data_IF_645280631480
#
_entry.id   IF_645280631480
#
_cell.length_a   1.000
_cell.length_b   1.000
_cell.length_c   1.000
_cell.angle_alpha   90.00
_cell.angle_beta   90.00
_cell.angle_gamma   90.00
#
_symmetry.space_group_name_H-M   'P 1'
#
loop_
_entity.id
_entity.type
_entity.pdbx_description
1 polymer ?
#
# COMPACT_ATOMS: atom_id res chain seq x y z
N UNK A 1 -21.36 -11.81 -3.64
CA UNK A 1 -20.07 -11.09 -3.53
C UNK A 1 -19.01 -12.06 -3.79
N UNK A 2 -17.93 -12.26 -4.73
CA UNK A 2 -16.92 -12.89 -4.96
C UNK A 2 -16.01 -12.75 -3.41
N UNK A 3 -15.32 -13.51 -2.81
CA UNK A 3 -14.68 -13.51 -1.90
C UNK A 3 -13.20 -12.47 -2.85
N UNK A 4 -12.62 -11.38 -1.79
CA UNK A 4 -11.83 -10.79 -2.52
C UNK A 4 -12.32 -9.75 -3.06
N UNK A 5 -13.46 -9.00 -3.50
CA UNK A 5 -13.13 -7.30 -4.18
C UNK A 5 -13.37 -6.69 -3.14
N UNK A 6 -12.70 -5.57 -3.01
CA UNK A 6 -12.82 -4.60 -2.03
C UNK A 6 -13.76 -3.52 -3.01
N UNK A 7 -14.94 -2.64 -1.68
CA UNK A 7 -15.29 -1.52 -2.60
C UNK A 7 -14.07 -0.52 -2.90
N UNK A 8 -14.55 0.46 -3.30
CA UNK A 8 -13.85 1.68 -4.11
C UNK A 8 -13.30 2.56 -2.85
N UNK A 9 -14.33 2.57 -1.60
CA UNK A 9 -14.16 3.49 -0.57
C UNK A 9 -12.85 2.39 0.27
N UNK A 10 -13.42 0.83 0.16
CA UNK A 10 -12.43 0.65 1.62
C UNK A 10 -10.99 0.47 0.61
N UNK A 11 -10.77 0.03 -0.48
CA UNK A 11 -9.46 0.43 -1.18
C UNK A 11 -9.12 1.76 -0.80
N UNK A 12 -9.49 2.70 -0.72
CA UNK A 12 -9.14 4.27 -0.74
C UNK A 12 -8.71 4.13 1.18
N UNK A 13 -9.52 3.93 1.98
CA UNK A 13 -9.32 3.69 3.43
C UNK A 13 -7.75 3.13 3.95
N UNK A 14 -8.03 1.85 3.16
CA UNK A 14 -6.68 1.21 3.56
C UNK A 14 -5.45 2.17 2.33
N UNK A 15 -5.72 2.78 1.83
CA UNK A 15 -4.51 3.38 1.10
C UNK A 15 -4.02 4.53 1.95
N UNK A 16 -4.45 5.56 2.46
CA UNK A 16 -4.50 6.75 3.30
C UNK A 16 -4.16 5.94 4.85
N UNK A 17 -4.75 4.84 5.26
CA UNK A 17 -4.15 4.18 6.69
C UNK A 17 -2.43 3.43 6.43
N UNK A 18 -2.54 2.99 5.06
CA UNK A 18 -1.00 2.07 4.76
C UNK A 18 -0.27 3.52 4.79
N UNK A 19 -0.81 4.63 4.08
CA UNK A 19 0.36 5.72 3.62
C UNK A 19 0.58 6.90 5.51
N UNK A 20 -0.32 6.93 6.17
CA UNK A 20 0.14 7.56 7.92
C UNK A 20 0.72 6.52 8.54
N UNK A 21 0.47 4.64 8.39
CA UNK A 21 1.62 4.10 8.73
C UNK A 21 2.67 3.92 8.59
N UNK A 22 3.26 4.56 6.78
CA UNK A 22 4.45 4.38 6.37
C UNK A 22 5.05 5.04 6.74
N UNK A 23 4.23 6.93 7.38
CA UNK A 23 5.18 7.80 8.03
C UNK A 23 5.99 7.70 9.10
N UNK A 24 5.05 6.65 10.28
CA UNK A 24 5.22 6.13 11.58
C UNK A 24 6.47 5.27 10.91
N UNK A 25 6.54 4.61 10.18
CA UNK A 25 7.74 3.13 9.43
C UNK A 25 8.92 4.13 9.84
N UNK A 26 8.70 5.55 8.54
CA UNK A 26 9.82 6.08 8.44
C UNK A 26 10.71 6.75 9.20
N UNK A 27 9.84 7.57 9.94
CA UNK A 27 10.48 7.94 11.24
C UNK A 27 10.78 6.79 12.13
N UNK A 28 10.26 5.54 12.99
CA UNK A 28 11.19 4.90 12.91
C UNK A 28 12.16 4.06 12.56
N UNK A 29 12.25 4.03 10.89
CA UNK A 29 13.85 3.69 10.90
C UNK A 29 14.91 4.54 10.98
N UNK A 30 14.11 5.86 10.86
CA UNK A 30 15.14 7.23 10.94
C UNK A 30 16.23 7.22 11.95
N UNK A 31 15.48 6.96 13.29
CA UNK A 31 15.16 6.92 14.69
C UNK A 31 16.48 5.62 14.49
N UNK A 32 16.29 4.67 13.76
CA UNK A 32 16.91 3.11 14.49
C UNK A 32 18.27 3.50 13.63
N UNK A 33 18.28 3.99 12.79
CA UNK A 33 19.69 4.11 12.01
C UNK A 33 20.79 5.11 12.92
N UNK A 34 19.91 6.46 13.03
CA UNK A 34 20.63 7.20 14.23
C UNK A 34 21.02 6.36 15.05
N UNK A 35 20.59 5.95 15.92
CA UNK A 35 20.93 5.01 17.35
C UNK A 35 21.84 3.78 16.35
N UNK A 36 21.57 3.52 15.65
CA UNK A 36 22.87 2.70 15.12
C UNK A 36 24.24 2.64 14.83
N UNK A 37 23.77 4.31 14.18
CA UNK A 37 25.53 4.67 13.58
C UNK A 37 26.10 5.26 14.73
N UNK A 38 25.29 5.76 15.67
CA UNK A 38 26.24 6.18 16.79
C UNK A 38 26.54 6.22 17.83
N UNK A 39 26.07 4.51 17.95
CA UNK A 39 26.91 3.34 18.70
C UNK A 39 26.47 3.69 20.50
N UNK A 40 25.44 4.61 20.58
CA UNK A 40 25.41 4.85 22.22
C UNK A 40 23.82 3.74 22.57
N UNK A 41 24.08 2.93 23.18
CA UNK A 41 23.13 2.26 23.70
C UNK A 41 22.14 2.90 24.52
N UNK A 42 20.69 2.75 24.27
CA UNK A 42 19.87 3.41 25.15
C UNK A 42 19.63 2.55 26.11
N UNK A 43 19.04 3.50 27.37
CA UNK A 43 18.11 2.43 28.39
C UNK A 43 17.61 1.34 28.21
N UNK A 44 16.67 1.61 27.70
CA UNK A 44 15.38 0.61 27.29
C UNK A 44 15.30 0.14 25.63
N UNK A 45 16.40 -0.16 25.84
CA UNK A 45 16.70 -0.63 23.95
C UNK A 45 16.60 0.25 23.05
N UNK A 46 15.65 1.02 23.19
CA UNK A 46 15.48 1.94 22.12
C UNK A 46 15.46 3.50 22.35
N UNK A 47 16.11 4.33 21.62
CA UNK A 47 15.64 5.67 21.98
C UNK A 47 14.05 5.93 22.50
N UNK A 48 14.11 7.35 23.23
CA UNK A 48 13.00 7.72 24.11
C UNK A 48 12.13 7.55 22.53
N UNK A 49 12.33 8.57 21.73
CA UNK A 49 11.31 8.87 20.12
C UNK A 49 10.77 7.45 19.83
N UNK A 50 11.63 6.61 19.90
CA UNK A 50 11.18 5.12 18.95
C UNK A 50 10.46 4.53 19.98
N UNK A 51 10.31 4.90 21.51
CA UNK A 51 9.37 3.86 22.41
C UNK A 51 8.34 4.99 22.07
N UNK A 52 7.83 6.04 21.98
CA UNK A 52 6.64 6.59 21.77
C UNK A 52 5.92 5.69 20.02
N UNK A 53 6.85 6.02 19.41
CA UNK A 53 6.44 5.26 17.81
C UNK A 53 6.09 3.57 18.23
N UNK A 54 6.88 2.67 18.94
CA UNK A 54 6.83 1.46 18.86
C UNK A 54 5.16 0.94 19.52
N UNK A 55 4.25 1.68 19.87
CA UNK A 55 3.10 1.05 20.02
C UNK A 55 2.16 1.19 19.17
N UNK A 56 2.06 2.30 18.68
CA UNK A 56 1.40 2.40 17.39
C UNK A 56 1.85 1.84 16.07
N UNK A 57 2.64 1.48 15.93
CA UNK A 57 3.49 0.22 14.86
C UNK A 57 2.88 -1.13 15.12
N UNK A 58 3.63 -1.83 16.57
CA UNK A 58 2.88 -2.71 16.93
C UNK A 58 1.59 -3.32 16.77
N UNK A 59 0.36 -1.94 17.38
CA UNK A 59 -1.29 -2.10 16.93
C UNK A 59 -1.65 -2.69 15.67
N UNK A 60 -0.58 -2.01 14.98
CA UNK A 60 -0.47 -1.82 13.15
C UNK A 60 -0.34 -3.18 12.69
N UNK A 61 0.93 -3.76 13.26
CA UNK A 61 0.97 -4.67 13.10
C UNK A 61 -0.02 -5.87 13.31
N UNK A 62 -0.50 -5.94 14.88
CA UNK A 62 -1.73 -6.83 15.18
C UNK A 62 -3.38 -6.71 14.42
N UNK A 63 -3.12 -5.08 13.97
CA UNK A 63 -4.50 -5.04 13.21
C UNK A 63 -4.48 -6.21 11.72
N UNK A 64 -3.39 -5.77 10.86
CA UNK A 64 -2.80 -6.60 9.80
C UNK A 64 -2.89 -8.17 10.07
N UNK A 65 -2.51 -8.84 11.64
CA UNK A 65 -2.37 -9.93 11.42
C UNK A 65 -3.94 -10.58 11.36
N UNK A 66 -4.71 -9.76 11.88
CA UNK A 66 -6.16 -10.20 12.06
C UNK A 66 -6.66 -10.02 10.58
N UNK A 67 -6.59 -9.18 10.08
CA UNK A 67 -7.13 -8.77 8.72
C UNK A 67 -6.51 -8.95 7.52
N UNK A 68 -5.80 -10.03 7.44
CA UNK A 68 -4.58 -10.28 6.12
C UNK A 68 -5.91 -10.32 4.66
N UNK A 69 -7.23 -11.03 5.05
CA UNK A 69 -7.66 -11.21 3.89
C UNK A 69 -8.02 -9.36 3.06
N UNK A 70 -8.49 -8.66 4.45
CA UNK A 70 -8.81 -7.29 3.76
C UNK A 70 -7.66 -6.86 3.48
N UNK A 71 -6.13 -6.97 3.37
CA UNK A 71 -5.30 -6.14 2.94
C UNK A 71 -4.43 -6.83 2.20
N UNK A 72 -4.33 -8.45 1.82
CA UNK A 72 -4.00 -8.71 0.72
C UNK A 72 -4.49 -9.62 0.37
N UNK A 73 -4.05 -9.10 -1.50
CA UNK A 73 -3.07 -8.73 -1.67
C UNK A 73 -2.83 -6.92 -1.49
N UNK A 74 -1.84 -6.44 -1.60
CA UNK A 74 -1.72 -4.98 -1.28
C UNK A 74 -2.34 -4.06 -2.09
N UNK A 75 -3.39 -2.92 -1.47
CA UNK A 75 -4.09 -1.81 -2.37
C UNK A 75 -2.80 -0.99 -3.18
N UNK A 76 -3.24 -0.99 -4.63
CA UNK A 76 -2.46 -0.23 -5.56
C UNK A 76 -1.98 0.83 -5.46
N UNK A 77 -1.35 1.92 -5.03
CA UNK A 77 -1.04 2.75 -4.30
C UNK A 77 -0.60 3.94 -5.32
N UNK A 78 -1.05 3.59 -6.77
CA UNK A 78 -0.52 4.86 -7.68
C UNK A 78 -0.75 6.13 -7.20
N UNK A 79 -1.56 6.26 -7.07
CA UNK A 79 -2.43 7.83 -7.16
C UNK A 79 -2.35 8.35 -5.80
N UNK A 80 -2.38 7.68 -4.33
CA UNK A 80 -2.32 8.51 -3.34
C UNK A 80 -0.60 8.55 -2.70
N UNK A 81 0.35 9.11 -2.99
CA UNK A 81 1.59 9.40 -2.18
C UNK A 81 1.93 10.87 -1.37
N UNK A 82 1.73 10.42 0.17
CA UNK A 82 2.25 11.82 1.10
C UNK A 82 2.91 11.39 1.37
N UNK A 83 4.32 12.30 1.37
CA UNK A 83 5.65 12.09 2.00
C UNK A 83 6.70 11.85 1.15
N UNK A 84 7.71 11.55 1.72
CA UNK A 84 9.44 11.29 0.84
C UNK A 84 9.23 9.37 0.35
N UNK A 85 9.62 9.39 -1.16
CA UNK A 85 9.15 7.94 -1.67
C UNK A 85 9.10 7.06 -0.86
N UNK A 86 8.58 6.00 -1.07
CA UNK A 86 8.71 4.52 -0.45
C UNK A 86 7.34 4.49 -0.26
N UNK A 87 7.23 3.03 0.36
CA UNK A 87 6.20 2.75 1.21
C UNK A 87 6.34 1.90 1.75
N UNK A 88 4.51 1.34 2.84
CA UNK A 88 4.97 1.15 3.97
C UNK A 88 5.63 -0.62 4.08
N UNK A 89 5.80 -1.12 2.74
CA UNK A 89 6.77 -2.62 2.74
C UNK A 89 7.74 -2.73 2.63
N UNK A 90 8.54 -1.49 2.31
CA UNK A 90 10.28 -1.63 1.96
C UNK A 90 10.47 -1.23 3.19
N UNK A 91 9.69 0.18 3.76
CA UNK A 91 9.97 0.59 4.92
C UNK A 91 9.96 -0.75 6.60
N UNK A 92 8.74 -1.43 6.53
CA UNK A 92 8.47 -2.20 7.04
C UNK A 92 9.36 -3.75 7.28
N UNK A 93 9.93 -4.12 6.01
CA UNK A 93 11.04 -4.77 5.67
C UNK A 93 12.94 -4.11 6.20
N UNK A 94 12.74 -2.87 6.03
CA UNK A 94 14.21 -2.11 6.60
C UNK A 94 14.70 -2.24 8.37
N UNK A 95 12.74 -1.52 9.11
CA UNK A 95 12.54 -1.48 10.43
C UNK A 95 12.98 -3.15 11.26
N UNK A 96 12.52 -3.77 10.09
CA UNK A 96 12.56 -5.78 11.03
C UNK A 96 14.33 -5.96 10.39
N UNK A 97 14.60 -5.17 9.22
CA UNK A 97 16.34 -5.67 9.41
C UNK A 97 17.12 -4.76 10.25
N UNK A 98 16.46 -3.34 10.76
CA UNK A 98 17.05 -3.00 11.49
C UNK A 98 16.87 -3.59 13.43
N UNK A 99 15.90 -3.69 13.83
CA UNK A 99 15.39 -4.25 15.36
C UNK A 99 15.96 -5.70 15.24
N UNK A 100 16.60 -6.34 14.54
CA UNK A 100 17.10 -7.47 14.30
C UNK A 100 18.48 -7.40 14.65
N UNK A 101 18.82 -6.28 14.41
CA UNK A 101 20.40 -5.72 14.78
C UNK A 101 20.79 -5.07 16.57
N UNK A 102 19.50 -4.93 16.79
CA UNK A 102 19.62 -4.20 17.70
C UNK A 102 19.97 -5.21 19.00
N UNK A 103 20.95 -4.66 20.15
CA UNK A 103 21.62 -5.70 20.96
C UNK A 103 20.70 -5.86 22.49
N UNK A 104 19.85 -6.86 22.13
CA UNK A 104 18.93 -6.80 22.99
C UNK A 104 18.90 -8.32 23.92
N UNK A 105 18.50 -8.30 25.05
CA UNK A 105 18.23 -9.76 25.84
C UNK A 105 17.03 -10.47 25.09
N UNK A 106 16.93 -11.04 24.07
CA UNK A 106 15.69 -12.07 23.68
C UNK A 106 15.44 -13.13 24.34
N UNK A 107 16.20 -13.60 25.67
CA UNK A 107 15.81 -14.44 26.97
C UNK A 107 15.30 -13.42 27.98
N UNK A 108 14.81 -12.17 27.93
CA UNK A 108 14.55 -12.24 29.25
C UNK A 108 13.14 -12.21 28.60
N UNK A 109 12.07 -12.60 27.71
CA UNK A 109 10.65 -12.65 27.33
C UNK A 109 10.88 -14.50 27.67
N UNK A 110 9.75 -14.91 28.72
CA UNK A 110 9.52 -15.82 28.52
C UNK A 110 7.74 -16.60 28.09
N UNK A 111 8.03 -17.55 27.07
CA UNK A 111 6.78 -17.70 26.33
C UNK A 111 5.58 -18.69 27.15
N UNK A 112 4.87 -18.43 26.82
CA UNK A 112 3.49 -19.45 27.73
C UNK A 112 3.99 -20.85 28.08
N UNK A 113 4.43 -21.65 26.74
CA UNK A 113 5.03 -22.61 26.54
C UNK A 113 6.27 -23.06 27.77
N UNK A 114 6.84 -22.04 28.70
CA UNK A 114 8.12 -22.69 29.29
C UNK A 114 7.85 -21.70 30.43
N UNK A 115 6.84 -21.33 30.72
CA UNK A 115 6.66 -20.67 31.79
C UNK A 115 5.34 -21.55 32.72
N UNK A 116 4.95 -22.43 31.80
CA UNK A 116 4.85 -23.91 33.31
C UNK A 116 4.97 -24.15 34.36
N UNK A 117 4.25 -24.21 35.25
CA UNK A 117 4.49 -24.78 36.68
C UNK A 117 5.87 -23.99 37.35
N UNK A 118 6.42 -22.57 36.50
CA UNK A 118 6.95 -21.54 37.44
C UNK A 118 5.84 -19.91 37.65
N UNK A 119 4.52 -20.88 37.74
CA UNK A 119 3.77 -19.02 37.46
C UNK A 119 4.29 -18.25 38.89
N UNK A 120 4.75 -18.73 39.99
CA UNK A 120 4.90 -17.81 41.25
C UNK A 120 5.82 -17.71 41.25
N UNK A 121 7.17 -17.75 40.18
CA UNK A 121 7.98 -17.22 40.05
C UNK A 121 8.41 -16.12 38.81
N UNK A 122 6.92 -15.81 37.81
CA UNK A 122 7.01 -14.91 36.66
C UNK A 122 6.08 -13.77 37.29
N UNK A 123 6.42 -13.10 36.25
CA UNK A 123 5.19 -11.58 35.92
C UNK A 123 4.65 -11.28 34.47
N UNK A 124 3.76 -11.51 34.42
CA UNK A 124 2.97 -11.44 33.00
C UNK A 124 2.99 -9.71 32.88
N UNK A 125 3.75 -9.62 30.98
CA UNK A 125 4.10 -8.85 30.45
C UNK A 125 2.89 -8.24 29.99
N UNK A 126 2.60 -7.08 30.61
CA UNK A 126 1.43 -6.17 29.89
C UNK A 126 1.95 -4.67 29.24
N UNK A 127 1.38 -5.01 27.79
CA UNK A 127 1.52 -3.76 27.19
C UNK A 127 0.39 -3.09 27.83
N UNK A 128 0.26 -1.36 28.00
CA UNK A 128 -0.27 -0.49 28.07
C UNK A 128 -1.54 -0.31 26.68
N UNK A 129 -1.06 -0.05 25.63
CA UNK A 129 -1.42 -0.05 23.86
C UNK A 129 -2.82 -0.98 24.08
N UNK A 130 -2.44 -2.55 24.82
CA UNK A 130 -3.23 -3.40 24.46
C UNK A 130 -4.38 -3.52 25.52
N UNK A 131 -3.94 -2.73 26.74
CA UNK A 131 -5.01 -2.88 27.98
C UNK A 131 -6.04 -1.19 27.38
N UNK A 132 -5.41 -0.39 27.12
CA UNK A 132 -5.82 0.47 26.25
C UNK A 132 -6.98 0.05 25.13
N UNK A 133 -6.70 -0.60 24.66
CA UNK A 133 -7.55 -1.40 23.06
C UNK A 133 -7.88 -2.16 23.41
N UNK A 134 -7.85 -2.76 24.71
CA UNK A 134 -9.15 -4.08 25.29
C UNK A 134 -10.34 -3.59 24.86
N UNK A 135 -11.06 -4.25 24.27
CA UNK A 135 -12.35 -4.57 24.04
C UNK A 135 -12.91 -3.69 22.02
N UNK A 136 -11.70 -3.61 21.75
CA UNK A 136 -11.17 -3.27 20.44
C UNK A 136 -12.34 -3.96 19.54
N UNK A 137 -13.58 -4.10 18.92
CA UNK A 137 -13.63 -5.65 17.97
C UNK A 137 -12.88 -6.06 17.09
N UNK A 138 -12.00 -4.73 16.34
CA UNK A 138 -10.83 -5.33 14.92
C UNK A 138 -9.10 -5.84 15.56
N UNK A 139 -9.15 -5.42 17.09
CA UNK A 139 -7.93 -6.32 17.54
C UNK A 139 -8.63 -7.54 18.35
N UNK A 140 -10.04 -7.58 18.50
CA UNK A 140 -10.00 -8.77 19.32
C UNK A 140 -9.90 -10.33 18.25
N UNK A 141 -9.69 -10.70 17.47
CA UNK A 141 -9.63 -11.85 17.13
C UNK A 141 -8.18 -12.26 16.17
N UNK A 142 -7.05 -11.28 17.36
CA UNK A 142 -5.57 -12.04 17.15
C UNK A 142 -5.23 -12.18 19.11
N UNK A 143 -5.72 -13.39 19.56
CA UNK A 143 -5.65 -14.25 20.47
C UNK A 143 -3.66 -14.20 20.85
N UNK A 144 -3.37 -12.79 21.75
CA UNK A 144 -1.60 -12.66 21.99
C UNK A 144 -1.65 -13.79 23.04
N UNK A 145 -0.59 -14.73 22.32
CA UNK A 145 0.31 -15.71 23.47
C UNK A 145 0.45 -14.89 24.77
N UNK A 146 0.26 -15.45 25.72
CA UNK A 146 0.61 -14.57 26.92
C UNK A 146 2.44 -14.75 27.16
N UNK A 147 3.05 -13.69 27.85
CA UNK A 147 4.51 -13.65 27.89
C UNK A 147 4.47 -12.72 29.05
N UNK A 148 5.59 -13.40 29.56
CA UNK A 148 6.41 -13.98 31.12
C UNK A 148 7.53 -12.87 31.38
N UNK A 149 8.24 -12.78 32.76
CA UNK A 149 9.52 -12.03 32.61
C UNK A 149 9.67 -13.00 33.99
N UNK A 150 11.16 -13.22 34.28
CA UNK A 150 11.37 -13.31 35.88
C UNK A 150 11.24 -11.46 36.51
N UNK A 151 10.30 -12.31 37.89
CA UNK A 151 10.21 -10.68 38.83
C UNK A 151 11.61 -10.02 39.03
N UNK A 152 12.71 -10.46 38.91
CA UNK A 152 13.83 -9.92 39.01
C UNK A 152 14.12 -8.40 37.83
N UNK A 153 14.11 -9.03 36.87
CA UNK A 153 14.18 -8.02 35.29
C UNK A 153 12.90 -6.71 35.62
N UNK A 154 13.31 -5.64 34.67
CA UNK A 154 12.95 -4.73 34.42
C UNK A 154 12.05 -4.42 33.90
N UNK A 155 10.73 -4.70 34.40
CA UNK A 155 9.32 -4.59 33.40
C UNK A 155 9.36 -3.32 32.32
N UNK A 156 9.86 -2.39 32.49
CA UNK A 156 10.12 -1.20 30.82
C UNK A 156 10.93 -2.25 29.85
N UNK A 157 11.49 -2.67 29.94
CA UNK A 157 12.85 -3.40 29.37
C UNK A 157 11.95 -4.61 28.58
N UNK A 158 11.25 -5.43 29.41
CA UNK A 158 10.43 -5.88 28.86
C UNK A 158 9.13 -5.63 27.94
N UNK A 159 8.36 -5.06 28.30
CA UNK A 159 7.62 -4.51 27.80
C UNK A 159 8.63 -4.08 25.89
N UNK A 160 9.24 -3.31 26.10
CA UNK A 160 9.90 -3.05 24.84
C UNK A 160 10.36 -4.26 24.38
N UNK A 161 11.33 -5.26 24.83
CA UNK A 161 11.66 -6.24 23.97
C UNK A 161 9.53 -7.10 23.29
N UNK A 162 8.98 -6.74 24.09
CA UNK A 162 7.79 -7.70 23.54
C UNK A 162 7.07 -7.00 22.51
N UNK A 163 7.27 -5.67 22.55
CA UNK A 163 6.84 -4.78 21.35
C UNK A 163 7.74 -5.20 20.19
N UNK A 164 9.02 -5.33 20.35
CA UNK A 164 10.04 -5.68 18.94
C UNK A 164 10.18 -7.28 19.15
N UNK A 165 9.85 -7.82 19.83
CA UNK A 165 9.68 -9.47 19.52
C UNK A 165 7.86 -9.49 18.46
N UNK A 166 7.18 -8.76 18.89
CA UNK A 166 5.86 -8.64 17.83
C UNK A 166 5.71 -8.24 16.56
N UNK A 167 6.66 -7.21 16.67
CA UNK A 167 7.28 -6.29 15.13
C UNK A 167 7.66 -7.34 13.96
N UNK A 168 8.66 -8.07 14.90
CA UNK A 168 9.56 -9.03 14.02
C UNK A 168 9.43 -9.87 13.61
N UNK A 169 8.08 -10.85 14.73
CA UNK A 169 7.40 -12.14 14.19
C UNK A 169 6.22 -11.36 13.29
N UNK A 170 5.51 -10.37 12.95
CA UNK A 170 4.93 -10.22 11.90
C UNK A 170 5.70 -9.73 10.84
N UNK A 171 7.08 -9.34 10.61
CA UNK A 171 7.65 -8.91 9.37
C UNK A 171 8.59 -9.94 9.14
N UNK A 172 9.17 -10.81 9.91
CA UNK A 172 10.04 -12.24 9.48
C UNK A 172 8.98 -13.26 9.67
N UNK A 173 8.02 -13.70 10.02
CA UNK A 173 7.02 -14.86 10.17
C UNK A 173 6.05 -14.74 8.91
N UNK A 174 5.12 -13.89 9.68
CA UNK A 174 3.93 -13.98 9.15
C UNK A 174 3.93 -13.11 7.86
N UNK A 175 5.18 -12.12 7.67
CA UNK A 175 4.83 -11.65 5.97
C UNK A 175 5.56 -12.08 5.19
N UNK A 176 6.09 -12.83 5.36
CA UNK A 176 7.11 -14.22 4.90
C UNK A 176 6.29 -15.53 4.16
N UNK A 177 5.82 -15.60 5.28
CA UNK A 177 4.56 -16.91 5.20
C UNK A 177 3.35 -17.28 4.85
N UNK A 178 3.00 -15.60 4.11
CA UNK A 178 1.60 -15.58 3.72
C UNK A 178 1.37 -16.71 2.00
N UNK A 179 0.35 -16.97 1.68
CA UNK A 179 0.13 -17.58 0.78
C UNK A 179 0.93 -16.57 -0.65
N UNK A 180 0.66 -15.58 -0.49
CA UNK A 180 1.10 -14.34 -1.30
C UNK A 180 2.41 -13.60 -0.78
N UNK A 181 3.48 -14.17 -0.31
CA UNK A 181 4.13 -13.14 0.39
C UNK A 181 4.16 -11.56 0.40
N UNK A 182 4.60 -10.96 0.99
CA UNK A 182 4.75 -9.54 1.03
C UNK A 182 6.32 -9.05 1.20
N UNK A 183 6.74 -9.97 2.07
CA UNK A 183 8.43 -9.36 2.18
C UNK A 183 9.56 -10.96 1.96
N UNK A 184 9.88 -11.06 1.41
CA UNK A 184 11.24 -12.31 1.24
C UNK A 184 12.42 -11.97 1.79
N UNK A 185 12.99 -13.27 2.59
CA UNK A 185 14.29 -12.68 2.35
C UNK A 185 15.43 -13.04 1.64
N UNK A 186 16.27 -12.15 1.63
CA UNK A 186 17.29 -12.13 0.12
C UNK A 186 18.70 -11.90 0.72
N UNK A 187 19.79 -12.57 -0.26
CA UNK A 187 21.48 -12.00 0.21
C UNK A 187 21.14 -10.96 -0.81
N UNK A 188 21.87 -9.74 0.12
CA UNK A 188 22.43 -8.66 -0.98
C UNK A 188 23.56 -8.46 -1.13
N UNK A 189 24.25 -7.88 -2.18
CA UNK A 189 25.39 -7.98 -2.83
C UNK A 189 26.91 -8.08 -1.98
N UNK A 190 26.30 -7.93 -0.42
CA UNK A 190 27.83 -8.54 0.37
C UNK A 190 27.78 -9.77 0.90
N UNK A 191 26.34 -10.26 0.45
CA UNK A 191 26.46 -12.08 1.19
C UNK A 191 25.40 -12.17 2.56
N UNK A 192 25.23 -10.73 2.34
CA UNK A 192 24.24 -10.67 3.90
C UNK A 192 22.55 -11.05 3.31
N UNK A 193 22.36 -11.45 4.52
CA UNK A 193 20.63 -12.29 4.34
C UNK A 193 20.00 -10.49 4.94
N UNK A 194 18.88 -10.31 4.08
CA UNK A 194 17.71 -8.92 4.57
C UNK A 194 17.06 -9.06 3.57
N UNK A 195 15.54 -9.10 4.83
CA UNK A 195 14.10 -8.84 4.36
C UNK A 195 14.07 -7.33 2.90
N UNK A 196 12.89 -7.91 2.43
CA UNK A 196 12.83 -6.99 1.29
C UNK A 196 11.52 -7.67 0.98
N UNK A 197 10.93 -5.87 0.63
CA UNK A 197 9.67 -6.02 -0.25
C UNK A 197 9.83 -6.84 -1.44
N UNK A 198 8.60 -7.40 -1.66
CA UNK A 198 8.00 -8.11 -2.94
C UNK A 198 7.12 -7.28 -3.84
N UNK A 199 6.55 -6.36 -2.92
CA UNK A 199 5.05 -5.30 -3.63
C UNK A 199 5.63 -5.05 -4.36
N UNK A 200 4.89 -5.19 -5.72
CA UNK A 200 5.26 -4.33 -6.69
C UNK A 200 5.09 -2.68 -6.78
N UNK A 201 5.14 -1.91 -5.84
CA UNK A 201 5.26 -0.86 -6.01
C UNK A 201 5.36 -0.25 -7.49
N UNK A 202 4.46 0.24 -7.85
CA UNK A 202 4.43 0.62 -9.33
C UNK A 202 5.51 1.94 -9.61
N UNK A 203 6.79 1.77 -9.69
CA UNK A 203 7.89 2.66 -10.02
C UNK A 203 7.67 3.49 -11.37
N UNK A 204 6.98 4.77 -11.13
CA UNK A 204 7.02 5.33 -12.01
C UNK A 204 7.96 6.33 -11.66
N UNK A 205 9.18 6.10 -11.87
CA UNK A 205 10.56 6.78 -12.08
C UNK A 205 11.75 6.36 -13.13
N UNK A 206 11.12 6.07 -14.36
CA UNK A 206 12.40 6.59 -14.98
C UNK A 206 11.91 7.74 -15.59
N UNK A 207 12.58 9.12 -15.60
CA UNK A 207 12.32 10.36 -16.81
C UNK A 207 12.99 9.55 -17.99
N UNK A 208 12.39 8.50 -18.81
CA UNK A 208 13.39 7.90 -20.07
C UNK A 208 11.98 7.81 -20.69
N UNK A 209 11.50 8.61 -21.86
CA UNK A 209 10.88 8.49 -23.20
C UNK A 209 9.07 8.93 -22.81
N UNK A 210 8.17 9.30 -23.39
CA UNK A 210 6.64 8.95 -23.42
C UNK A 210 6.55 7.29 -23.55
N UNK A 211 5.76 6.61 -23.38
CA UNK A 211 5.30 5.49 -23.38
C UNK A 211 5.40 5.26 -25.44
N UNK A 212 6.67 4.69 -25.91
CA UNK A 212 6.09 4.26 -27.08
C UNK A 212 5.02 3.44 -27.62
N UNK A 213 3.97 3.84 -27.92
CA UNK A 213 3.18 3.21 -28.27
C UNK A 213 4.05 2.44 -29.25
N UNK A 214 3.86 1.02 -29.12
CA UNK A 214 4.16 -0.09 -30.17
C UNK A 214 3.37 -0.18 -30.92
N UNK A 215 4.16 0.23 -32.21
CA UNK A 215 3.44 0.49 -33.26
C UNK A 215 3.75 -1.27 -34.29
N UNK A 216 2.84 -1.39 -33.67
CA UNK A 216 2.30 -2.91 -34.70
C UNK A 216 2.30 -2.02 -36.17
N UNK A 217 3.48 -2.36 -36.70
CA UNK A 217 3.27 -2.18 -38.49
C UNK A 217 1.86 -2.04 -39.13
N UNK A 218 1.32 -0.74 -38.91
CA UNK A 218 0.02 -0.98 -39.67
C UNK A 218 0.92 -0.51 -41.66
N UNK A 219 0.96 -1.58 -42.01
CA UNK A 219 1.07 -1.44 -43.35
C UNK A 219 -0.07 -0.28 -43.64
N UNK A 220 0.61 1.02 -44.17
CA UNK A 220 -0.56 1.54 -44.34
C UNK A 220 -0.46 1.68 -46.17
N UNK A 221 -1.04 1.01 -46.48
CA UNK A 221 -1.50 0.66 -47.94
C UNK A 221 -1.70 2.20 -48.71
N UNK A 222 -1.19 2.70 -49.34
CA UNK A 222 -1.63 4.11 -50.34
C UNK A 222 -2.44 4.05 -50.99
N UNK A 223 -3.72 3.84 -50.81
CA UNK A 223 -4.62 3.96 -52.19
C UNK A 223 -4.49 5.17 -52.59
N UNK A 224 -4.06 5.22 -53.85
CA UNK A 224 -4.56 6.36 -54.93
C UNK A 224 -5.93 6.62 -55.28
N UNK A 225 -6.14 8.06 -54.75
CA UNK A 225 -7.20 8.97 -55.49
C UNK A 225 -7.35 8.67 -56.80
N UNK A 226 -8.82 8.06 -57.23
CA UNK A 226 -9.20 8.19 -58.69
C UNK A 226 -10.44 8.92 -58.29
N UNK A 227 -11.09 9.93 -58.72
CA UNK A 227 -12.30 10.56 -58.75
C UNK A 227 -13.28 9.85 -59.18
N UNK A 228 -14.14 9.98 -58.83
CA UNK A 228 -15.93 10.99 -59.41
C UNK A 228 -16.66 10.81 -58.27
N UNK A 229 -17.32 12.09 -58.31
CA UNK A 229 -18.56 12.66 -57.09
C UNK A 229 -19.29 11.65 -57.04
N UNK A 230 -20.58 12.52 -56.00
CA UNK A 230 -20.75 13.74 -56.27
C UNK A 230 -21.66 14.69 -54.81
N UNK A 231 -21.21 15.68 -55.22
CA UNK A 231 -22.10 16.74 -54.05
C UNK A 231 -23.34 16.07 -53.21
N UNK A 232 -23.56 16.12 -52.04
CA UNK A 232 -25.05 16.39 -51.09
C UNK A 232 -24.55 17.45 -49.97
N UNK A 233 -25.17 18.31 -49.96
CA UNK A 233 -25.45 19.25 -49.26
C UNK A 233 -25.10 19.48 -47.89
N UNK A 234 -24.27 20.29 -47.60
CA UNK A 234 -24.23 21.22 -46.83
C UNK A 234 -25.67 21.78 -45.85
N UNK A 235 -25.87 20.90 -44.78
CA UNK A 235 -27.20 21.44 -43.85
C UNK A 235 -26.43 22.19 -42.95
N UNK A 236 -26.18 23.76 -43.29
CA UNK A 236 -26.12 24.83 -42.40
C UNK A 236 -27.87 24.58 -41.58
N UNK A 237 -27.64 25.40 -40.39
CA UNK A 237 -29.01 25.41 -39.67
C UNK A 237 -28.26 25.86 -38.50
N UNK A 238 -29.18 26.98 -37.49
CA UNK A 238 -28.83 28.60 -37.69
C UNK A 238 -28.34 29.10 -36.53
N UNK A 239 -27.59 29.98 -36.52
CA UNK A 239 -27.40 31.18 -35.40
C UNK A 239 -28.54 31.73 -34.54
N UNK A 240 -28.35 32.02 -33.40
CA UNK A 240 -29.32 32.72 -32.93
C UNK A 240 -30.49 32.05 -31.96
N UNK A 241 -30.54 31.74 -31.16
CA UNK A 241 -30.82 32.56 -29.76
C UNK A 241 -30.42 32.27 -28.43
N UNK A 242 -29.73 33.44 -27.45
CA UNK A 242 -29.56 33.51 -26.44
C UNK A 242 -30.71 33.35 -25.57
N UNK A 243 -30.56 32.00 -25.26
CA UNK A 243 -31.30 31.14 -23.46
C UNK A 243 -30.09 31.45 -22.46
N UNK A 244 -31.42 32.45 -21.81
CA UNK A 244 -30.30 32.73 -20.14
C UNK A 244 -31.14 31.93 -19.74
N UNK A 245 -30.32 31.37 -18.46
CA UNK A 245 -30.52 31.02 -16.86
C UNK A 245 -31.45 32.30 -16.17
N UNK A 246 -32.30 31.92 -15.09
CA UNK A 246 -32.63 32.54 -14.34
C UNK A 246 -31.65 33.62 -13.43
N UNK A 247 -30.22 33.13 -13.66
CA UNK A 247 -29.74 33.65 -12.65
C UNK A 247 -28.20 34.35 -13.45
N UNK A 248 -28.27 34.94 -14.53
CA UNK A 248 -27.18 35.29 -15.52
C UNK A 248 -25.49 34.89 -15.38
N UNK A 249 -25.19 33.78 -15.32
CA UNK A 249 -23.96 33.35 -15.52
C UNK A 249 -23.61 32.27 -16.34
N UNK A 250 -22.89 32.37 -17.61
CA UNK A 250 -22.43 32.06 -18.67
C UNK A 250 -22.40 30.70 -18.68
N UNK A 251 -23.42 29.97 -19.30
CA UNK A 251 -22.93 28.04 -19.39
C UNK A 251 -22.11 27.37 -20.13
N UNK A 252 -21.63 26.84 -19.91
CA UNK A 252 -19.96 26.35 -20.06
C UNK A 252 -20.59 25.54 -21.84
N UNK A 253 -21.24 26.78 -22.97
CA UNK A 253 -21.37 26.39 -23.84
C UNK A 253 -20.47 25.64 -25.22
N UNK A 254 -19.36 25.92 -24.85
CA UNK A 254 -17.82 25.79 -25.39
C UNK A 254 -17.88 23.88 -25.29
N UNK A 255 -17.58 23.36 -24.07
CA UNK A 255 -17.48 22.38 -23.47
C UNK A 255 -18.92 21.40 -23.88
N UNK A 256 -19.89 21.85 -23.98
CA UNK A 256 -21.26 20.86 -24.43
C UNK A 256 -20.95 20.77 -26.28
N UNK A 257 -19.99 21.87 -26.61
CA UNK A 257 -20.42 21.86 -28.20
C UNK A 257 -19.09 20.62 -28.77
N UNK A 258 -17.82 21.12 -27.52
CA UNK A 258 -16.75 19.70 -28.21
C UNK A 258 -17.12 18.44 -27.21
N UNK A 259 -18.01 18.13 -26.72
CA UNK A 259 -18.93 16.74 -26.60
C UNK A 259 -19.55 16.27 -27.47
N UNK A 260 -20.04 16.96 -28.12
CA UNK A 260 -21.08 16.68 -29.35
C UNK A 260 -20.43 16.45 -30.09
N UNK A 261 -19.50 17.37 -30.77
CA UNK A 261 -18.52 16.96 -31.85
C UNK A 261 -17.79 15.56 -31.74
N UNK A 262 -16.91 15.40 -30.44
CA UNK A 262 -16.51 14.27 -30.35
C UNK A 262 -17.55 13.04 -30.09
N UNK A 263 -18.49 12.76 -29.29
CA UNK A 263 -19.86 11.91 -29.64
C UNK A 263 -19.62 11.75 -31.40
N UNK A 264 -19.67 12.31 -32.18
CA UNK A 264 -20.26 12.13 -33.56
C UNK A 264 -19.03 11.62 -34.09
N UNK A 265 -18.43 12.02 -33.92
CA UNK A 265 -16.60 11.66 -34.39
C UNK A 265 -16.91 10.04 -33.86
N UNK A 266 -16.77 9.63 -32.32
CA UNK A 266 -16.97 8.07 -32.45
C UNK A 266 -18.03 7.55 -32.76
N UNK A 267 -19.14 7.91 -32.83
CA UNK A 267 -20.49 7.16 -33.22
C UNK A 267 -20.05 6.76 -35.06
N UNK A 268 -19.47 8.02 -35.77
CA UNK A 268 -18.94 7.62 -36.95
C UNK A 268 -17.65 5.97 -36.92
N UNK A 269 -16.68 5.91 -36.05
CA UNK A 269 -15.91 5.28 -36.14
C UNK A 269 -16.18 3.86 -35.69
N UNK A 270 -17.01 3.86 -34.31
CA UNK A 270 -17.87 2.68 -34.15
C UNK A 270 -18.52 2.08 -35.38
N UNK A 271 -19.66 3.01 -36.19
CA UNK A 271 -20.41 2.67 -37.28
C UNK A 271 -19.18 1.99 -38.65
N UNK A 272 -18.31 2.51 -38.67
CA UNK A 272 -17.19 2.18 -39.67
C UNK A 272 -16.48 1.06 -38.69
N UNK A 273 -16.06 0.46 -37.43
CA UNK A 273 -15.73 -0.95 -37.23
C UNK A 273 -16.84 -1.65 -37.54
N UNK A 274 -18.06 -2.05 -36.89
CA UNK A 274 -19.13 -2.49 -37.33
C UNK A 274 -19.74 -3.43 -38.34
N UNK A 275 -18.93 -2.54 -39.41
CA UNK A 275 -19.37 -2.98 -40.65
C UNK A 275 -18.26 -3.55 -40.94
N UNK A 276 -17.36 -3.07 -40.69
CA UNK A 276 -16.10 -4.02 -41.08
C UNK A 276 -16.05 -5.37 -40.38
N UNK A 277 -16.29 -5.67 -38.75
CA UNK A 277 -16.94 -6.38 -38.36
C UNK A 277 -17.46 -8.13 -38.96
N UNK A 278 -18.86 -6.95 -39.05
CA UNK A 278 -19.79 -7.56 -39.93
C UNK A 278 -19.14 -8.30 -41.87
N UNK A 279 -18.25 -7.67 -42.10
CA UNK A 279 -17.90 -8.06 -43.61
C UNK A 279 -16.88 -9.30 -43.06
N UNK A 280 -16.23 -9.07 -41.95
CA UNK A 280 -14.91 -10.23 -41.64
C UNK A 280 -16.07 -11.47 -41.11
N UNK A 281 -17.12 -11.61 -40.55
CA UNK A 281 -18.15 -12.47 -40.06
C UNK A 281 -18.45 -13.28 -41.10
N UNK A 282 -19.25 -12.93 -42.14
CA UNK A 282 -19.84 -13.37 -42.96
C UNK A 282 -18.63 -13.86 -44.28
N UNK A 283 -17.63 -13.86 -44.30
CA UNK A 283 -16.65 -14.84 -45.20
C UNK A 283 -15.93 -15.94 -44.16
#
# INVERSE_FOLDING_TARGET
MEQGYRSEVQERALIVSLQMFSLILERGVSLLKTQLDCGEEPRLVVGEDMQVLLPAIKIWCDWMLCHSTVWNPPPSCTDYRVGPPGDAWSRLATMANLLDKLNYTRTVLIQAKDAEGREDELELVKLPEDTTLAGFTPLMSNPQDPCYVEKTEDMDIAQVCLRISKVLFFGQVFLCGLETPVLKLQKNEMGMSEYVSVVEASSISSPSSPPEQSDSELLVESYSEDEDGPVSTMKRLPSSNDVFDDNGAPLALGEIRSLIERKEELERKQRKQDRHRQRVQVS
#
